data_IF_486656168608
#
_entry.id   IF_486656168608
#
_cell.length_a   1.000
_cell.length_b   1.000
_cell.length_c   1.000
_cell.angle_alpha   90.00
_cell.angle_beta   90.00
_cell.angle_gamma   90.00
#
_symmetry.space_group_name_H-M   'P 1'
#
loop_
_entity.id
_entity.type
_entity.pdbx_description
1 polymer ?
#
# COMPACT_ATOMS: atom_id res chain seq x y z
N UNK A 1 24.83 -7.47 -17.59
CA UNK A 1 24.52 -5.99 -17.72
C UNK A 1 23.18 -6.10 -17.89
N UNK A 2 22.39 -6.57 -17.70
CA UNK A 2 20.74 -7.20 -18.29
C UNK A 2 19.42 -6.44 -17.37
N UNK A 3 20.32 -5.70 -16.48
CA UNK A 3 19.36 -5.36 -15.74
C UNK A 3 18.55 -3.78 -15.44
N UNK A 4 19.08 -2.99 -16.33
CA UNK A 4 18.67 -1.83 -16.86
C UNK A 4 17.85 -1.01 -17.19
N UNK A 5 16.89 -1.30 -18.09
CA UNK A 5 15.60 -1.44 -18.97
C UNK A 5 14.34 -1.78 -18.16
N UNK A 6 13.63 -1.09 -17.94
CA UNK A 6 12.19 -1.43 -16.49
C UNK A 6 11.16 -0.81 -16.74
N UNK A 7 10.08 -1.04 -17.41
CA UNK A 7 9.02 -0.55 -18.05
C UNK A 7 9.06 -0.80 -19.50
N UNK A 8 9.84 -1.71 -20.06
CA UNK A 8 10.12 -2.20 -21.43
C UNK A 8 8.92 -3.95 -20.90
N UNK A 9 8.54 -3.88 -22.53
CA UNK A 9 8.15 -5.51 -22.58
C UNK A 9 8.79 -6.77 -22.08
N UNK A 10 9.94 -6.39 -22.04
CA UNK A 10 11.16 -7.57 -21.27
C UNK A 10 11.16 -8.03 -19.65
N UNK A 11 10.71 -6.81 -19.35
CA UNK A 11 10.77 -6.64 -17.83
C UNK A 11 9.49 -6.82 -17.17
N UNK A 12 8.06 -6.60 -18.08
CA UNK A 12 6.58 -6.77 -17.68
C UNK A 12 6.87 -8.55 -17.93
N UNK A 13 7.03 -9.26 -18.96
CA UNK A 13 7.29 -10.05 -19.46
C UNK A 13 7.95 -10.45 -19.27
N UNK A 14 8.85 -10.73 -18.47
CA UNK A 14 9.53 -11.34 -17.58
C UNK A 14 8.87 -11.91 -15.82
N UNK A 15 7.95 -11.20 -15.88
CA UNK A 15 7.46 -11.21 -14.02
C UNK A 15 6.17 -12.08 -14.49
N UNK A 16 5.17 -11.78 -15.65
CA UNK A 16 4.15 -11.58 -15.48
C UNK A 16 3.63 -12.84 -16.90
N UNK A 17 4.96 -13.44 -17.81
CA UNK A 17 5.04 -14.21 -18.86
C UNK A 17 4.82 -13.63 -19.92
N UNK A 18 5.42 -14.42 -20.89
CA UNK A 18 5.74 -13.79 -22.26
C UNK A 18 4.41 -13.29 -22.99
N UNK A 19 4.58 -12.13 -24.04
CA UNK A 19 3.21 -11.40 -24.43
C UNK A 19 2.17 -10.81 -23.61
N UNK A 20 2.31 -10.94 -22.26
CA UNK A 20 1.52 -10.09 -21.00
C UNK A 20 1.41 -8.21 -21.55
N UNK A 21 2.98 -8.19 -21.66
CA UNK A 21 2.56 -6.60 -22.13
C UNK A 21 1.96 -5.52 -23.48
N UNK A 22 2.19 -7.11 -24.37
CA UNK A 22 1.29 -6.51 -25.64
C UNK A 22 -0.31 -6.98 -25.29
N UNK A 23 -0.39 -7.84 -24.38
CA UNK A 23 -2.09 -7.93 -24.10
C UNK A 23 -2.50 -6.96 -23.39
N UNK A 24 -2.19 -6.31 -21.99
CA UNK A 24 -2.07 -5.13 -21.95
C UNK A 24 -2.27 -4.06 -22.78
N UNK A 25 -1.10 -3.26 -23.63
CA UNK A 25 -1.10 -2.44 -24.29
C UNK A 25 -2.78 -2.64 -25.92
N UNK A 26 -3.16 -3.97 -25.94
CA UNK A 26 -4.19 -4.03 -26.78
C UNK A 26 -5.68 -3.64 -25.44
N UNK A 27 -5.46 -4.41 -24.22
CA UNK A 27 -6.58 -3.75 -23.74
C UNK A 27 -6.89 -2.52 -23.59
N UNK A 28 -5.72 -1.65 -22.94
CA UNK A 28 -5.76 -0.14 -22.77
C UNK A 28 -6.40 0.51 -24.56
N UNK A 29 -6.19 0.13 -25.78
CA UNK A 29 -6.33 0.35 -26.68
C UNK A 29 -7.95 0.24 -27.07
N UNK A 30 -8.14 -0.91 -26.30
CA UNK A 30 -9.57 -1.29 -26.44
C UNK A 30 -10.62 -0.12 -25.47
N UNK A 31 -10.07 -0.04 -24.50
CA UNK A 31 -10.55 0.67 -23.27
C UNK A 31 -11.07 2.33 -24.32
N UNK A 32 -10.04 2.34 -24.50
CA UNK A 32 -9.62 4.16 -25.06
C UNK A 32 -10.65 4.30 -26.36
N UNK A 33 -10.67 2.94 -27.15
CA UNK A 33 -11.70 3.05 -28.41
C UNK A 33 -13.16 2.45 -28.04
N UNK A 34 -13.57 2.16 -26.75
CA UNK A 34 -14.97 2.63 -26.13
C UNK A 34 -15.06 3.82 -25.09
N UNK A 35 -14.57 4.85 -24.84
CA UNK A 35 -14.54 6.02 -24.58
C UNK A 35 -14.52 5.51 -22.72
N UNK A 36 -14.08 4.30 -22.65
CA UNK A 36 -14.12 3.91 -20.84
C UNK A 36 -12.94 4.33 -20.46
N UNK A 37 -13.27 5.17 -18.93
CA UNK A 37 -12.20 5.70 -18.27
C UNK A 37 -11.29 4.65 -17.64
N UNK A 38 -10.45 5.05 -17.63
CA UNK A 38 -9.22 3.69 -16.86
C UNK A 38 -7.91 4.06 -16.85
N UNK A 39 -7.80 3.64 -15.20
CA UNK A 39 -6.32 3.54 -14.98
C UNK A 39 -5.02 2.55 -14.88
N UNK A 40 -3.90 2.86 -14.62
CA UNK A 40 -3.00 1.98 -14.03
C UNK A 40 -2.98 1.25 -12.68
N UNK A 41 -2.69 0.05 -12.77
CA UNK A 41 -2.13 -0.53 -11.42
C UNK A 41 -0.28 -0.72 -11.47
N UNK A 42 0.37 -0.33 -10.73
CA UNK A 42 2.10 -0.36 -10.53
C UNK A 42 2.81 -0.90 -9.86
N UNK A 43 3.41 -2.13 -9.60
CA UNK A 43 3.98 -2.58 -8.34
C UNK A 43 5.58 -2.14 -8.68
N UNK A 44 6.07 -0.82 -8.07
CA UNK A 44 7.19 -0.60 -8.30
C UNK A 44 8.37 -1.08 -7.12
N UNK A 45 9.61 -1.33 -7.25
CA UNK A 45 10.63 -1.72 -6.88
C UNK A 45 12.11 -1.47 -6.84
N UNK A 46 12.95 -1.68 -6.51
CA UNK A 46 14.05 -1.10 -6.47
C UNK A 46 14.84 -0.76 -7.95
N UNK A 47 14.25 -1.76 -9.17
CA UNK A 47 15.02 -2.22 -10.14
C UNK A 47 13.90 -1.87 -10.91
N UNK A 48 12.61 -1.07 -10.94
CA UNK A 48 12.05 -0.57 -12.00
C UNK A 48 11.53 1.16 -11.79
N UNK A 49 11.29 1.40 -10.63
CA UNK A 49 11.04 2.58 -10.18
C UNK A 49 11.14 4.10 -10.54
N UNK A 50 12.53 4.30 -11.39
CA UNK A 50 12.74 5.17 -12.23
C UNK A 50 12.48 4.91 -13.68
N UNK A 51 12.41 3.96 -13.56
CA UNK A 51 11.77 3.74 -15.39
C UNK A 51 9.97 3.72 -15.65
N UNK A 52 9.20 3.54 -14.66
CA UNK A 52 8.11 3.57 -14.60
C UNK A 52 7.46 5.36 -13.72
N UNK A 53 8.15 5.55 -13.87
CA UNK A 53 8.14 7.03 -13.25
C UNK A 53 8.57 7.97 -14.18
N UNK A 54 9.50 7.41 -15.57
CA UNK A 54 9.84 8.14 -16.77
C UNK A 54 8.95 9.56 -16.98
N UNK A 55 9.13 10.35 -18.09
CA UNK A 55 8.24 10.80 -19.13
C UNK A 55 8.10 10.25 -19.97
N UNK A 56 9.03 9.37 -20.67
CA UNK A 56 8.35 8.33 -21.59
C UNK A 56 7.21 7.29 -21.08
N UNK A 57 7.27 6.90 -19.91
CA UNK A 57 6.61 5.90 -19.05
C UNK A 57 5.04 6.59 -19.52
N UNK A 58 4.87 7.72 -18.15
CA UNK A 58 3.69 8.68 -18.92
C UNK A 58 3.78 8.79 -19.65
N UNK A 59 3.73 9.38 -20.57
CA UNK A 59 3.36 9.69 -21.87
C UNK A 59 3.13 8.48 -22.66
N UNK A 60 3.60 7.20 -23.10
CA UNK A 60 3.05 5.96 -22.96
C UNK A 60 1.74 5.36 -22.56
N UNK A 61 1.57 6.15 -21.69
CA UNK A 61 0.52 5.15 -20.36
C UNK A 61 -0.64 5.92 -21.03
N UNK A 62 -0.94 7.35 -21.07
CA UNK A 62 -1.13 9.03 -21.29
C UNK A 62 -2.27 8.80 -22.97
N UNK A 63 -1.22 8.04 -23.94
CA UNK A 63 -1.32 7.87 -24.92
C UNK A 63 -2.28 7.00 -25.67
N UNK A 64 -2.30 6.13 -24.63
CA UNK A 64 -3.02 4.85 -24.53
C UNK A 64 -4.40 4.85 -23.71
N UNK A 65 -4.16 6.05 -23.03
CA UNK A 65 -5.79 6.81 -22.65
C UNK A 65 -5.78 6.79 -21.37
N UNK A 66 -4.79 6.12 -20.40
CA UNK A 66 -4.62 6.24 -18.76
C UNK A 66 -5.01 7.59 -18.49
N UNK A 67 -5.64 7.94 -17.34
CA UNK A 67 -5.74 9.28 -16.59
C UNK A 67 -5.40 9.25 -15.22
N UNK A 68 -4.94 8.04 -14.41
CA UNK A 68 -4.99 7.99 -13.26
C UNK A 68 -4.00 6.60 -13.32
N UNK A 69 -3.14 6.34 -11.83
CA UNK A 69 -2.56 5.06 -11.79
C UNK A 69 -2.54 4.85 -10.19
N UNK A 70 -2.47 3.56 -9.68
CA UNK A 70 -2.06 3.68 -8.37
C UNK A 70 -0.60 2.96 -8.60
N UNK A 71 -0.14 3.86 -7.99
CA UNK A 71 1.41 2.95 -7.53
C UNK A 71 1.62 2.39 -6.73
N UNK A 72 2.00 1.24 -6.10
CA UNK A 72 2.42 0.29 -4.80
C UNK A 72 3.68 0.01 -4.90
N UNK A 73 3.81 0.47 -3.62
CA UNK A 73 5.72 -0.31 -3.01
C UNK A 73 5.48 -1.59 -3.22
N UNK A 74 6.65 -2.36 -3.28
CA UNK A 74 7.11 -3.43 -3.40
C UNK A 74 6.80 -4.01 -2.02
N UNK A 75 5.64 -4.68 -1.42
CA UNK A 75 5.72 -5.56 0.12
C UNK A 75 6.59 -6.86 0.08
N UNK A 76 7.64 -7.11 1.06
CA UNK A 76 8.33 -8.01 1.40
C UNK A 76 7.18 -9.14 2.25
N UNK A 77 6.08 -9.46 1.67
CA UNK A 77 4.86 -10.57 1.85
C UNK A 77 5.35 -11.73 1.44
N UNK A 78 5.27 -12.77 2.51
CA UNK A 78 5.03 -14.10 2.05
C UNK A 78 7.16 -14.58 2.35
N UNK A 79 6.20 -16.14 3.03
CA UNK A 79 7.59 -16.56 3.81
C UNK A 79 9.19 -16.29 2.92
N UNK A 80 9.08 -16.88 1.38
CA UNK A 80 10.07 -16.21 0.25
C UNK A 80 10.18 -14.96 0.02
N UNK A 81 9.75 -13.94 0.60
CA UNK A 81 9.79 -12.90 -0.03
C UNK A 81 11.01 -12.18 -0.35
N UNK A 82 11.37 -11.90 -1.41
CA UNK A 82 12.86 -10.88 -1.81
C UNK A 82 13.03 -9.52 -1.21
N UNK A 83 13.70 -9.67 -0.18
CA UNK A 83 13.82 -7.95 0.26
C UNK A 83 14.89 -7.25 -0.64
N UNK A 84 15.56 -7.51 -1.28
CA UNK A 84 15.85 -7.21 -2.49
C UNK A 84 15.02 -6.37 -3.34
N UNK A 85 14.29 -6.59 -3.68
CA UNK A 85 13.13 -5.88 -4.26
C UNK A 85 12.48 -4.56 -3.44
N UNK A 86 12.70 -4.31 -2.35
CA UNK A 86 12.45 -2.93 -1.33
C UNK A 86 12.79 -1.70 -2.57
N UNK A 87 12.60 -1.02 -2.83
CA UNK A 87 13.44 0.62 -2.90
C UNK A 87 14.42 0.95 -2.20
N UNK A 88 15.30 1.74 -2.39
CA UNK A 88 15.98 1.88 -1.76
C UNK A 88 15.07 3.35 -0.90
N UNK A 89 15.64 3.99 0.23
CA UNK A 89 15.48 4.80 1.24
C UNK A 89 15.70 6.23 -0.08
N UNK A 90 16.72 6.14 -0.62
CA UNK A 90 16.48 7.18 -1.87
C UNK A 90 15.34 7.20 -2.69
N UNK A 91 15.47 6.11 -3.45
CA UNK A 91 14.71 6.02 -4.63
C UNK A 91 12.73 6.16 -3.97
N UNK A 92 12.67 5.67 -2.75
CA UNK A 92 11.28 5.91 -2.13
C UNK A 92 11.41 7.62 -1.84
N UNK A 93 12.38 8.70 -1.49
CA UNK A 93 12.22 9.96 -1.22
C UNK A 93 12.31 10.45 -2.59
N UNK A 94 12.84 9.74 -3.91
CA UNK A 94 12.65 10.09 -5.58
C UNK A 94 11.14 9.84 -5.96
N UNK A 95 10.32 8.78 -5.28
CA UNK A 95 9.23 8.34 -5.44
C UNK A 95 8.35 9.82 -5.23
N UNK A 96 8.53 9.88 -3.74
CA UNK A 96 7.50 10.93 -3.60
C UNK A 96 7.62 12.35 -3.87
N UNK A 97 9.25 12.73 -4.06
CA UNK A 97 9.29 14.24 -4.83
C UNK A 97 8.22 14.00 -6.49
N UNK A 98 9.03 13.05 -7.13
CA UNK A 98 8.50 12.50 -8.52
C UNK A 98 7.08 12.84 -8.72
N UNK A 99 6.47 12.23 -7.87
CA UNK A 99 4.92 12.19 -7.79
C UNK A 99 3.93 13.41 -7.49
N UNK A 100 5.14 13.99 -6.67
CA UNK A 100 4.48 15.30 -6.24
C UNK A 100 4.84 15.99 -7.21
N UNK A 101 5.62 16.28 -8.43
CA UNK A 101 5.92 17.16 -9.23
C UNK A 101 4.92 16.79 -10.55
N UNK A 102 4.59 15.39 -10.96
CA UNK A 102 3.72 15.47 -11.70
C UNK A 102 2.26 15.71 -11.02
N UNK A 103 1.81 15.85 -9.88
CA UNK A 103 0.75 16.32 -9.53
C UNK A 103 0.76 18.10 -9.38
N UNK A 104 1.44 18.75 -9.80
CA UNK A 104 1.87 20.22 -9.82
C UNK A 104 1.37 21.21 -11.15
N UNK A 105 1.27 22.04 -10.57
CA UNK A 105 0.80 23.19 -11.79
C UNK A 105 2.05 23.01 -12.80
N UNK A 106 3.28 22.55 -12.64
CA UNK A 106 4.57 22.66 -13.43
C UNK A 106 4.92 21.65 -14.20
N UNK A 107 4.03 20.66 -14.59
CA UNK A 107 4.05 19.63 -14.60
C UNK A 107 2.71 19.27 -15.90
N UNK A 108 3.09 19.62 -17.33
CA UNK A 108 2.27 19.29 -18.37
C UNK A 108 1.74 17.97 -19.13
N UNK A 109 1.78 16.92 -17.98
CA UNK A 109 1.23 15.43 -17.95
C UNK A 109 0.13 15.29 -17.67
N UNK A 110 -0.81 15.02 -18.37
CA UNK A 110 -2.02 14.53 -17.94
C UNK A 110 -2.99 13.16 -17.41
N UNK A 111 -2.10 13.41 -16.35
CA UNK A 111 -2.52 12.09 -15.94
C UNK A 111 -1.92 12.48 -14.07
N UNK A 112 -3.20 11.37 -13.27
CA UNK A 112 -3.08 11.19 -12.03
C UNK A 112 -2.60 10.33 -11.28
N UNK A 113 -1.20 10.28 -10.73
CA UNK A 113 -0.67 9.42 -10.14
C UNK A 113 -1.11 9.26 -8.90
N UNK A 114 -1.39 8.33 -7.86
CA UNK A 114 -1.41 7.92 -6.56
C UNK A 114 -0.35 6.99 -6.13
N UNK A 115 0.52 7.35 -5.16
CA UNK A 115 1.43 6.71 -4.64
C UNK A 115 0.77 5.98 -3.00
N UNK A 116 0.39 4.29 -3.14
CA UNK A 116 -0.40 4.29 -1.93
C UNK A 116 0.59 4.36 -0.83
N UNK A 117 1.81 4.12 -0.83
CA UNK A 117 2.34 3.72 0.83
C UNK A 117 2.56 5.39 0.86
N UNK A 118 2.93 6.16 0.25
CA UNK A 118 3.55 8.26 0.69
C UNK A 118 2.47 8.81 0.81
N UNK A 119 1.19 8.49 0.04
CA UNK A 119 0.29 9.40 -0.02
C UNK A 119 -0.75 9.61 1.67
N UNK A 120 -0.10 8.54 2.70
CA UNK A 120 -0.57 8.94 3.64
C UNK A 120 -0.94 10.28 4.79
N UNK A 121 -0.04 11.28 4.17
CA UNK A 121 -0.54 12.73 4.61
C UNK A 121 -1.54 12.63 4.06
N UNK A 122 -2.32 12.79 2.80
CA UNK A 122 -3.51 12.80 2.32
C UNK A 122 -4.79 12.16 2.48
N UNK A 123 -4.58 11.34 3.45
CA UNK A 123 -5.26 10.51 3.64
C UNK A 123 -5.66 10.35 5.23
N UNK A 124 -4.42 11.17 5.89
CA UNK A 124 -4.02 10.41 7.56
C UNK A 124 -4.04 9.37 8.00
N UNK A 125 -2.97 8.89 7.23
CA UNK A 125 -2.05 7.88 7.81
C UNK A 125 -2.78 6.52 7.02
N UNK A 126 -2.62 5.03 7.73
CA UNK A 126 -3.17 4.19 7.15
C UNK A 126 -4.75 3.49 7.25
N UNK A 127 -5.37 3.59 5.68
CA UNK A 127 -6.36 3.21 5.57
C UNK A 127 -7.52 1.84 5.69
N UNK A 128 -6.20 1.15 6.52
CA UNK A 128 -6.54 -0.53 6.35
C UNK A 128 -7.50 -0.62 7.30
N UNK A 129 -7.49 -1.86 8.09
CA UNK A 129 -8.03 -2.35 9.02
C UNK A 129 -10.07 -1.89 9.37
N UNK A 130 -10.60 -1.90 8.16
CA UNK A 130 -12.12 -1.25 8.24
C UNK A 130 -12.04 0.02 8.26
N UNK A 131 -11.41 0.66 8.25
CA UNK A 131 -11.56 2.53 8.52
C UNK A 131 -11.95 2.72 6.87
N UNK A 132 -11.15 2.50 5.63
CA UNK A 132 -11.39 2.50 4.02
C UNK A 132 -11.96 1.33 3.59
N UNK A 133 -10.87 0.31 3.86
CA UNK A 133 -11.00 -0.93 3.58
C UNK A 133 -10.70 -1.74 4.32
N UNK A 134 -10.45 -2.90 3.86
CA UNK A 134 -9.99 -4.30 4.12
C UNK A 134 -10.41 -5.36 3.16
N UNK A 135 -9.62 -6.36 3.29
CA UNK A 135 -9.49 -7.34 2.49
C UNK A 135 -10.05 -8.74 2.67
N UNK A 136 -10.87 -9.88 1.58
CA UNK A 136 -10.94 -10.91 2.15
C UNK A 136 -10.47 -11.62 0.86
N UNK A 137 -9.79 -12.83 1.30
CA UNK A 137 -9.32 -13.46 0.31
C UNK A 137 -10.14 -14.94 0.17
N UNK A 138 -9.47 -15.46 -0.96
CA UNK A 138 -10.17 -16.87 -1.24
C UNK A 138 -10.87 -17.72 -0.54
N UNK A 139 -10.14 -17.62 0.68
CA UNK A 139 -10.72 -18.64 2.09
C UNK A 139 -11.55 -18.64 2.52
N UNK A 140 -12.25 -16.86 2.26
CA UNK A 140 -12.98 -15.90 3.50
C UNK A 140 -12.51 -15.31 4.94
N UNK A 141 -11.11 -15.51 4.81
CA UNK A 141 -10.91 -14.81 5.91
C UNK A 141 -10.64 -13.07 6.00
N UNK A 142 -10.93 -12.53 6.95
CA UNK A 142 -10.71 -10.95 6.82
C UNK A 142 -9.68 -10.72 6.95
N UNK A 143 -9.10 -10.14 6.44
CA UNK A 143 -7.64 -9.67 7.14
C UNK A 143 -7.91 -7.92 6.56
N UNK A 144 -7.15 -7.35 7.69
CA UNK A 144 -6.82 -6.13 7.61
C UNK A 144 -6.30 -5.10 6.73
N UNK A 145 -5.80 -5.78 5.80
CA UNK A 145 -5.27 -5.35 4.71
C UNK A 145 -4.48 -6.48 3.60
N UNK A 146 -4.90 -6.18 1.76
CA UNK A 146 -4.06 -7.32 1.18
C UNK A 146 -2.66 -7.95 1.35
N UNK A 147 -2.10 -7.01 1.90
CA UNK A 147 -0.22 -6.79 2.16
C UNK A 147 -0.37 -7.56 3.88
N UNK A 148 -1.42 -7.95 4.80
CA UNK A 148 -1.36 -8.32 6.29
C UNK A 148 -2.43 -9.73 6.04
N UNK A 149 -1.99 -10.69 6.33
CA UNK A 149 -2.00 -12.07 6.07
C UNK A 149 -2.23 -12.45 7.01
N UNK A 150 -3.25 -12.32 8.16
CA UNK A 150 -3.58 -12.49 9.78
C UNK A 150 -5.19 -12.36 10.11
N UNK A 151 -5.74 -13.44 10.27
CA UNK A 151 -7.13 -13.27 10.81
C UNK A 151 -7.88 -13.63 11.94
N UNK A 152 -8.84 -13.39 12.63
CA UNK A 152 -9.46 -13.99 13.32
C UNK A 152 -10.70 -14.33 13.10
N UNK A 153 -11.21 -14.13 11.86
CA UNK A 153 -12.77 -14.23 11.44
C UNK A 153 -12.58 -14.48 9.66
N UNK A 154 -14.08 -15.56 9.46
CA UNK A 154 -14.44 -15.74 8.28
C UNK A 154 -15.09 -15.31 7.61
N UNK A 155 -15.73 -15.12 6.17
CA UNK A 155 -16.87 -14.73 6.19
C UNK A 155 -18.09 -15.81 6.16
N UNK A 156 -17.44 -17.16 6.23
CA UNK A 156 -18.54 -18.39 6.24
C UNK A 156 -19.06 -18.50 7.25
N UNK A 157 -18.60 -17.23 8.25
CA UNK A 157 -18.89 -17.87 10.15
C UNK A 157 -19.42 -16.37 10.42
N UNK A 158 -19.26 -15.52 10.10
CA UNK A 158 -19.47 -14.39 10.59
C UNK A 158 -19.76 -13.31 9.45
N UNK A 159 -20.71 -12.39 10.26
CA UNK A 159 -21.14 -11.35 9.36
C UNK A 159 -20.01 -10.48 8.94
N UNK A 160 -20.16 -9.25 7.71
CA UNK A 160 -19.31 -8.23 8.03
C UNK A 160 -19.30 -7.35 9.52
N UNK A 161 -20.10 -7.10 10.19
CA UNK A 161 -19.47 -6.63 11.17
C UNK A 161 -19.14 -6.77 12.01
N UNK A 162 -19.30 -8.55 12.64
CA UNK A 162 -18.66 -9.46 13.45
C UNK A 162 -17.27 -9.40 12.79
N UNK A 163 -16.66 -9.33 11.64
CA UNK A 163 -15.35 -9.16 10.76
C UNK A 163 -14.76 -7.90 11.21
N UNK A 164 -15.31 -6.86 11.10
CA UNK A 164 -14.88 -5.76 11.38
C UNK A 164 -14.96 -5.39 12.91
N UNK A 165 -15.40 -6.22 13.94
CA UNK A 165 -14.98 -6.19 15.16
C UNK A 165 -14.29 -6.94 15.62
N UNK A 166 -13.81 -7.68 14.66
CA UNK A 166 -12.82 -8.67 15.45
C UNK A 166 -11.68 -8.62 16.42
N UNK A 167 -10.75 -8.93 17.13
CA UNK A 167 -9.89 -8.61 17.91
C UNK A 167 -8.92 -7.73 16.90
N UNK A 168 -8.43 -8.39 15.99
CA UNK A 168 -7.53 -7.55 15.21
C UNK A 168 -7.58 -6.26 14.33
N UNK A 169 -8.95 -6.27 14.34
CA UNK A 169 -9.36 -5.03 13.81
C UNK A 169 -9.73 -3.87 14.54
N UNK A 170 -10.40 -4.26 15.60
CA UNK A 170 -10.38 -3.48 16.95
C UNK A 170 -9.20 -2.77 16.85
N UNK A 171 -7.98 -4.30 17.55
CA UNK A 171 -6.14 -3.43 17.36
C UNK A 171 -6.12 -2.38 16.04
N UNK A 172 -6.46 -2.40 15.34
CA UNK A 172 -6.47 -1.92 14.36
C UNK A 172 -6.75 0.06 14.44
N UNK A 173 -8.03 -0.34 14.97
CA UNK A 173 -9.09 0.50 14.59
C UNK A 173 -8.17 1.37 15.96
N UNK A 174 -7.86 0.96 17.42
CA UNK A 174 -7.46 1.63 18.62
C UNK A 174 -6.01 1.79 17.88
N UNK A 175 -5.15 1.82 17.65
CA UNK A 175 -4.02 1.78 17.20
C UNK A 175 -3.46 2.93 16.02
N UNK A 176 -4.69 3.52 15.16
CA UNK A 176 -4.82 4.45 14.40
C UNK A 176 -4.60 5.67 14.44
N UNK A 177 -4.25 6.76 13.89
CA UNK A 177 -3.00 6.11 12.58
C UNK A 177 -1.69 5.75 13.76
N UNK A 178 -1.22 4.89 13.15
CA UNK A 178 -0.01 4.25 13.91
C UNK A 178 1.51 4.96 14.07
N UNK A 179 1.52 6.05 13.24
CA UNK A 179 2.45 7.03 13.78
C UNK A 179 1.62 8.37 13.07
N UNK A 180 2.13 9.76 14.01
CA UNK A 180 1.86 10.81 13.67
C UNK A 180 2.13 11.60 12.61
N UNK A 181 3.33 10.53 12.27
CA UNK A 181 4.04 11.29 10.79
C UNK A 181 3.63 9.75 9.48
N UNK A 182 2.58 10.76 9.24
CA UNK A 182 1.51 9.75 7.91
C UNK A 182 2.68 9.46 6.35
N UNK A 183 3.70 9.59 6.84
CA UNK A 183 5.09 9.14 5.59
C UNK A 183 5.54 8.13 6.06
N UNK A 184 5.12 7.65 7.86
CA UNK A 184 5.36 6.21 7.94
C UNK A 184 4.16 5.59 8.49
N UNK A 185 2.75 5.53 7.52
CA UNK A 185 1.51 4.53 7.87
C UNK A 185 1.38 3.45 8.45
N UNK A 186 2.00 2.72 7.82
CA UNK A 186 2.03 1.21 7.45
C UNK A 186 2.15 0.67 9.05
N UNK A 187 1.92 0.02 9.77
CA UNK A 187 1.89 -0.86 10.91
C UNK A 187 3.29 -1.87 10.56
N UNK A 188 3.37 -3.07 9.57
CA UNK A 188 4.20 -3.79 8.72
C UNK A 188 5.18 -3.20 8.10
N UNK A 189 5.69 -2.08 7.37
CA UNK A 189 6.41 -1.66 6.75
C UNK A 189 7.72 -0.59 7.59
N UNK A 190 6.89 0.12 8.07
CA UNK A 190 7.18 1.58 9.14
C UNK A 190 7.22 1.37 10.27
N UNK A 191 6.53 0.31 11.12
CA UNK A 191 6.21 0.27 12.33
C UNK A 191 6.21 -1.20 12.79
N UNK A 192 6.41 -1.88 12.76
CA UNK A 192 6.60 -3.54 12.40
C UNK A 192 6.41 -4.31 13.84
N UNK A 193 7.05 -3.24 15.42
CA UNK A 193 7.13 -4.03 16.28
C UNK A 193 5.21 -3.76 16.57
N UNK A 194 4.42 -2.77 15.84
CA UNK A 194 3.66 -2.77 16.29
C UNK A 194 2.39 -4.19 15.89
N UNK A 195 2.53 -4.11 14.86
CA UNK A 195 1.57 -5.84 13.80
C UNK A 195 1.95 -6.69 14.49
N UNK A 196 3.75 -6.73 14.53
CA UNK A 196 4.39 -8.10 15.95
C UNK A 196 2.87 -7.94 17.44
N UNK A 197 2.93 -7.17 17.59
CA UNK A 197 2.13 -6.70 19.06
C UNK A 197 0.72 -7.18 18.51
N UNK A 198 0.38 -6.18 17.89
CA UNK A 198 -1.31 -6.59 17.39
C UNK A 198 -1.90 -8.19 16.64
N UNK A 199 -1.26 -8.99 16.39
CA UNK A 199 -1.36 -9.96 16.35
C UNK A 199 -0.89 -10.99 17.12
N UNK A 200 0.01 -10.54 18.18
CA UNK A 200 0.37 -11.77 19.41
C UNK A 200 -0.94 -11.37 20.56
N UNK A 201 -1.21 -10.22 20.58
CA UNK A 201 -2.03 -9.97 21.59
C UNK A 201 -3.47 -10.23 20.98
N UNK A 202 -3.79 -10.45 20.24
CA UNK A 202 -5.27 -10.70 19.44
C UNK A 202 -5.70 -11.97 19.19
N UNK A 203 -4.21 -13.09 19.01
CA UNK A 203 -4.55 -14.31 18.67
C UNK A 203 -4.71 -14.53 17.22
N UNK A 204 -4.69 -13.41 16.47
CA UNK A 204 -4.91 -13.73 14.87
C UNK A 204 -4.05 -14.56 14.07
N UNK A 205 -4.69 -15.82 13.72
CA UNK A 205 -3.68 -16.83 12.91
C UNK A 205 -3.33 -16.60 11.38
N UNK A 206 -1.98 -17.41 10.89
CA UNK A 206 -1.44 -16.73 9.61
C UNK A 206 -2.82 -17.14 8.91
N UNK A 207 -3.47 -16.46 7.82
CA UNK A 207 -4.01 -16.68 6.63
C UNK A 207 -3.24 -17.50 5.81
N UNK A 208 -1.76 -17.68 4.92
CA UNK A 208 -1.35 -17.37 4.01
C UNK A 208 -1.40 -18.72 3.57
N UNK A 209 -1.91 -19.21 2.44
CA UNK A 209 -2.03 -20.42 2.35
C UNK A 209 -1.35 -21.69 1.43
N UNK A 210 0.28 -20.64 0.87
CA UNK A 210 1.18 -21.75 0.58
C UNK A 210 1.92 -21.75 1.37
N UNK A 211 2.39 -21.10 2.77
CA UNK A 211 3.24 -21.22 3.61
C UNK A 211 3.09 -20.11 4.78
N UNK A 212 2.83 -20.63 5.19
CA UNK A 212 2.40 -20.48 6.07
C UNK A 212 3.81 -19.17 7.30
N UNK A 213 3.60 -17.81 7.33
CA UNK A 213 4.45 -16.67 7.89
C UNK A 213 4.18 -16.18 8.72
N UNK A 214 4.85 -16.47 10.20
CA UNK A 214 5.02 -16.11 11.73
C UNK A 214 5.02 -14.34 11.38
N UNK A 215 4.34 -13.35 12.36
CA UNK A 215 4.53 -12.26 12.58
C UNK A 215 5.74 -11.76 12.81
N UNK A 216 6.04 -12.79 13.45
CA UNK A 216 8.00 -12.30 13.39
C UNK A 216 8.68 -12.05 12.36
N UNK A 217 8.90 -12.97 11.51
CA UNK A 217 9.46 -13.39 10.62
C UNK A 217 9.27 -12.19 9.42
N UNK A 218 7.37 -11.93 9.47
CA UNK A 218 7.16 -11.02 8.56
C UNK A 218 7.78 -9.20 8.65
N UNK A 219 7.69 -9.01 10.14
CA UNK A 219 7.95 -7.91 10.87
C UNK A 219 9.45 -7.65 10.59
N UNK A 220 10.65 -8.92 11.05
CA UNK A 220 11.85 -8.79 11.11
C UNK A 220 12.66 -8.58 9.45
N UNK A 221 12.03 -8.94 8.32
CA UNK A 221 11.96 -8.07 7.09
C UNK A 221 11.89 -6.70 6.99
N UNK A 222 11.21 -6.16 7.56
CA UNK A 222 10.90 -5.00 7.81
C UNK A 222 11.70 -3.87 8.57
N UNK A 223 12.34 -4.70 9.60
CA UNK A 223 12.89 -3.82 10.56
C UNK A 223 14.40 -2.59 10.02
N UNK A 224 14.98 -3.23 9.43
CA UNK A 224 15.49 -2.50 8.92
C UNK A 224 15.66 -1.52 8.19
N UNK A 225 14.71 -1.58 6.71
CA UNK A 225 13.88 -0.86 6.09
C UNK A 225 13.27 0.33 7.09
N UNK A 226 12.70 -0.15 7.90
CA UNK A 226 11.76 1.04 8.64
C UNK A 226 12.62 1.89 9.63
N UNK A 227 13.76 1.31 10.33
CA UNK A 227 14.95 2.30 10.89
C UNK A 227 15.55 3.21 9.84
N UNK A 228 15.89 2.91 9.03
CA UNK A 228 16.74 3.34 7.13
C UNK A 228 15.78 4.85 6.80
N UNK A 229 14.35 4.51 7.06
CA UNK A 229 13.39 5.06 6.59
C UNK A 229 12.68 6.45 7.40
N UNK A 230 13.10 6.07 8.95
CA UNK A 230 12.38 6.71 10.07
C UNK A 230 12.97 8.20 9.83
N UNK A 231 14.65 8.65 10.12
CA UNK A 231 15.17 9.87 9.80
C UNK A 231 14.53 10.69 8.79
N UNK A 232 14.30 9.55 7.66
CA UNK A 232 13.81 10.75 5.88
C UNK A 232 12.86 11.16 6.22
N UNK A 233 11.57 10.44 6.72
CA UNK A 233 10.33 10.55 6.81
C UNK A 233 10.16 11.73 8.00
N UNK A 234 10.71 12.13 8.88
CA UNK A 234 10.84 13.04 10.04
C UNK A 234 11.66 14.52 9.63
N UNK A 235 12.56 14.01 9.02
CA UNK A 235 12.92 15.58 7.71
C UNK A 235 11.97 15.99 6.92
N UNK A 236 11.20 15.35 6.04
CA UNK A 236 10.44 15.65 4.97
C UNK A 236 8.68 15.73 5.74
N UNK A 237 8.76 15.25 7.15
CA UNK A 237 7.24 15.51 7.47
C UNK A 237 7.60 17.30 8.29
N UNK A 238 8.51 17.44 8.67
CA UNK A 238 8.76 18.41 8.94
C UNK A 238 8.81 19.83 7.95
N UNK A 239 9.32 19.59 7.25
CA UNK A 239 9.46 20.94 5.77
C UNK A 239 8.17 20.93 5.32
N UNK A 240 7.00 19.95 5.50
CA UNK A 240 5.69 20.03 4.58
C UNK A 240 4.86 20.90 5.35
N UNK A 241 4.21 21.59 4.67
CA UNK A 241 2.74 21.82 4.62
C UNK A 241 1.59 20.75 4.78
N UNK A 242 1.26 20.29 5.89
CA UNK A 242 0.13 19.29 5.39
C UNK A 242 -0.98 19.60 5.19
N UNK A 243 -1.32 18.69 4.00
CA UNK A 243 -2.52 19.44 3.33
C UNK A 243 -3.78 19.20 4.21
N UNK A 244 -3.87 18.27 5.20
CA UNK A 244 -5.12 18.12 6.06
C UNK A 244 -4.95 18.04 7.22
N UNK A 245 -5.78 18.56 8.38
CA UNK A 245 -5.26 18.89 9.79
C UNK A 245 -4.96 17.10 10.32
N UNK A 246 -4.33 17.24 11.53
CA UNK A 246 -3.78 16.14 12.27
C UNK A 246 -5.22 14.94 12.15
N UNK A 247 -4.68 13.77 11.67
CA UNK A 247 -5.63 12.74 11.87
C UNK A 247 -6.17 12.44 13.49
N UNK A 248 -7.64 12.63 13.72
CA UNK A 248 -8.27 12.73 15.14
C UNK A 248 -9.08 11.21 14.61
N UNK A 249 -8.33 10.43 16.02
CA UNK A 249 -9.18 9.70 15.72
C UNK A 249 -10.69 9.14 16.53
N UNK A 250 -11.77 9.07 15.13
CA UNK A 250 -13.05 9.29 15.87
C UNK A 250 -13.36 8.32 16.46
N UNK A 251 -12.58 7.02 16.44
CA UNK A 251 -13.24 5.95 17.46
C UNK A 251 -14.02 6.20 18.58
N UNK A 252 -13.25 6.72 19.99
CA UNK A 252 -13.92 7.23 21.01
C UNK A 252 -15.01 8.03 21.08
N UNK A 253 -15.12 9.28 20.14
CA UNK A 253 -16.29 9.73 20.39
C UNK A 253 -17.49 9.47 19.69
N UNK A 254 -17.35 8.62 18.16
CA UNK A 254 -18.01 7.94 17.93
C UNK A 254 -19.21 6.88 18.56
N UNK A 255 -17.94 6.06 19.54
CA UNK A 255 -18.74 4.90 20.46
C UNK A 255 -19.58 5.83 21.26
N UNK A 256 -19.50 6.71 21.43
CA UNK A 256 -19.70 7.44 22.82
C UNK A 256 -21.19 8.04 22.05
N UNK A 257 -21.31 8.79 21.12
CA UNK A 257 -22.36 9.44 19.99
C UNK A 257 -23.33 8.12 19.55
N UNK A 258 -22.61 6.93 19.45
CA UNK A 258 -23.72 5.74 19.02
C UNK A 258 -24.26 5.10 20.38
N UNK A 259 -23.54 5.18 21.50
CA UNK A 259 -23.83 4.80 22.85
C UNK A 259 -23.35 3.40 23.38
N UNK A 260 -22.13 2.85 22.46
CA UNK A 260 -21.34 2.12 22.35
C UNK A 260 -20.30 2.48 23.54
N UNK A 261 -20.75 1.88 24.36
CA UNK A 261 -19.67 1.88 25.77
C UNK A 261 -19.21 0.50 25.61
N UNK A 262 -17.66 0.35 26.01
CA UNK A 262 -16.77 -0.74 25.49
C UNK A 262 -17.15 -1.27 27.14
N UNK A 263 -17.93 -2.38 27.67
CA UNK A 263 -18.12 -3.37 28.53
C UNK A 263 -17.23 -3.46 28.94
N UNK A 264 -16.49 -3.36 30.36
CA UNK A 264 -15.38 -3.76 30.72
C UNK A 264 -14.87 -5.58 30.96
#
# INVERSE_FOLDING_TARGET
NRHQQRGTPETNDARRGEGHFEAVMKAMDLLKKYGIVFGTSICYTKYNVEAVTSDEFFKMITDKGARFGFYFHYMPVGNNAVTDLLPTIQQRKYMIDRIRYIRSDECDINFYPMDFQNDGEYVGGCIAGGRNYFHINSNGDAEPCVFIHYSNTNIHDNSILEMLQSPLFMAYHEGQPFNENHLRPCPMLENPSLLREMVKRTGAHDTNMESPETADHLCDKCEDYAKQWAPIAEEYWKDHKHPRPKYENYAPKRMEELGLHNEE
#
